data_IF_976848396921
#
_entry.id   IF_976848396921
#
_cell.length_a   1.000
_cell.length_b   1.000
_cell.length_c   1.000
_cell.angle_alpha   90.00
_cell.angle_beta   90.00
_cell.angle_gamma   90.00
#
_symmetry.space_group_name_H-M   'P 1'
#
loop_
_entity.id
_entity.type
_entity.pdbx_description
1 polymer ?
#
# COMPACT_ATOMS: atom_id res chain seq x y z
N UNK A 1 -7.23 20.01 19.96
CA UNK A 1 -6.94 20.95 18.73
C UNK A 1 -7.57 21.15 17.29
N UNK A 2 -9.05 21.82 17.25
CA UNK A 2 -9.73 21.76 16.29
C UNK A 2 -8.81 22.71 15.25
N UNK A 3 -8.56 22.83 14.20
CA UNK A 3 -7.91 24.12 13.04
C UNK A 3 -8.70 24.31 12.25
N UNK A 4 -8.70 25.25 11.30
CA UNK A 4 -9.62 25.60 9.72
C UNK A 4 -8.61 25.36 9.17
N UNK A 5 -8.93 24.49 8.38
CA UNK A 5 -8.14 24.66 6.50
C UNK A 5 -9.55 25.26 5.88
N UNK A 6 -9.21 25.80 4.97
CA UNK A 6 -9.77 26.93 3.81
C UNK A 6 -8.92 26.46 2.38
N UNK A 7 -10.03 25.73 1.37
CA UNK A 7 -9.31 25.84 0.48
C UNK A 7 -10.36 25.87 -0.55
N UNK A 8 -9.45 26.57 -1.85
CA UNK A 8 -10.14 26.90 -3.08
C UNK A 8 -10.31 25.97 -4.05
N UNK A 9 -11.73 25.68 -4.49
CA UNK A 9 -12.54 24.97 -5.52
C UNK A 9 -12.98 25.70 -6.66
N UNK A 10 -13.41 24.99 -7.55
CA UNK A 10 -14.34 25.89 -8.79
C UNK A 10 -16.02 25.01 -8.32
N UNK A 11 -16.55 26.14 -8.31
CA UNK A 11 -18.05 25.71 -8.13
C UNK A 11 -18.22 23.67 -8.14
N UNK A 12 -17.78 23.64 -9.80
CA UNK A 12 -18.27 22.39 -10.73
C UNK A 12 -17.85 21.51 -9.46
N UNK A 13 -16.33 21.23 -8.89
CA UNK A 13 -15.51 20.36 -8.26
C UNK A 13 -15.80 20.25 -6.91
N UNK A 14 -16.47 21.44 -6.24
CA UNK A 14 -16.90 21.62 -5.17
C UNK A 14 -18.61 20.91 -4.92
N UNK A 15 -19.35 20.98 -6.21
CA UNK A 15 -20.79 20.12 -6.26
C UNK A 15 -20.32 19.02 -6.31
N UNK A 16 -19.53 18.76 -6.65
CA UNK A 16 -19.41 17.00 -6.70
C UNK A 16 -18.83 16.54 -5.60
N UNK A 17 -17.75 17.39 -4.75
CA UNK A 17 -17.46 16.41 -3.44
C UNK A 17 -18.92 16.90 -2.75
N UNK A 18 -19.44 17.83 -2.95
CA UNK A 18 -20.95 17.85 -1.78
C UNK A 18 -21.83 16.72 -2.61
N UNK A 19 -22.25 16.33 -3.70
CA UNK A 19 -22.72 14.89 -4.01
C UNK A 19 -22.14 14.10 -3.66
N UNK A 20 -21.01 13.43 -3.67
CA UNK A 20 -20.14 12.24 -2.74
C UNK A 20 -20.25 12.36 -1.29
N UNK A 21 -20.53 13.48 -0.64
CA UNK A 21 -20.38 13.36 0.74
C UNK A 21 -21.84 13.02 0.85
N UNK A 22 -23.14 13.66 0.68
CA UNK A 22 -24.26 13.34 0.51
C UNK A 22 -24.67 11.95 0.31
N UNK A 23 -24.18 10.91 -0.46
CA UNK A 23 -24.09 9.79 -1.03
C UNK A 23 -23.87 8.96 -0.13
N UNK A 24 -22.23 9.42 0.76
CA UNK A 24 -22.20 8.95 1.69
C UNK A 24 -23.46 9.20 3.49
N UNK A 25 -23.88 10.00 3.02
CA UNK A 25 -24.69 10.45 4.63
C UNK A 25 -23.93 11.36 5.22
N UNK A 26 -22.82 12.02 4.48
CA UNK A 26 -22.06 12.46 5.75
C UNK A 26 -22.28 13.82 5.15
N UNK A 27 -21.59 14.85 5.98
CA UNK A 27 -21.39 16.26 5.68
C UNK A 27 -19.98 16.31 4.94
N UNK A 28 -20.11 17.45 4.06
CA UNK A 28 -19.00 17.86 3.36
C UNK A 28 -17.69 18.14 4.05
N UNK A 29 -17.61 18.34 5.37
CA UNK A 29 -16.52 18.47 6.02
C UNK A 29 -15.90 17.36 7.23
N UNK A 30 -17.40 16.42 7.11
CA UNK A 30 -16.61 15.10 7.43
C UNK A 30 -16.25 14.23 6.26
N UNK A 31 -16.76 14.52 5.13
CA UNK A 31 -16.20 13.65 4.03
C UNK A 31 -14.87 14.13 3.67
N UNK A 32 -14.32 15.28 3.58
CA UNK A 32 -13.47 15.74 3.67
C UNK A 32 -12.10 15.22 4.30
N UNK A 33 -12.69 15.18 5.55
CA UNK A 33 -11.89 14.37 6.75
C UNK A 33 -11.48 13.38 6.33
N UNK A 34 -12.23 12.31 6.54
CA UNK A 34 -12.36 10.90 5.87
C UNK A 34 -10.96 10.44 4.88
N UNK A 35 -11.48 11.81 3.98
CA UNK A 35 -10.50 11.30 2.26
C UNK A 35 -9.24 12.08 2.62
N UNK A 36 -8.91 13.04 3.70
CA UNK A 36 -7.12 13.43 3.97
C UNK A 36 -6.79 12.43 4.81
N UNK A 37 -7.42 11.71 5.68
CA UNK A 37 -6.96 10.69 5.92
C UNK A 37 -6.81 9.42 5.84
N UNK A 38 -7.63 9.00 5.20
CA UNK A 38 -7.02 7.67 3.63
C UNK A 38 -6.12 8.03 3.22
N UNK A 39 -6.04 9.39 2.70
CA UNK A 39 -4.77 9.95 1.81
C UNK A 39 -3.33 9.46 2.54
N UNK A 40 -3.52 10.53 4.03
CA UNK A 40 -2.48 9.90 4.92
C UNK A 40 -1.98 8.94 4.93
N UNK A 41 -3.39 7.75 5.42
CA UNK A 41 -3.05 6.43 5.42
C UNK A 41 -1.77 5.51 4.53
N UNK A 42 -2.48 6.59 3.10
CA UNK A 42 -2.10 5.73 1.83
C UNK A 42 -0.32 6.12 1.81
N UNK A 43 -0.34 7.32 1.65
CA UNK A 43 0.98 7.89 2.05
C UNK A 43 1.80 7.90 2.74
N UNK A 44 1.87 6.88 4.44
CA UNK A 44 2.23 6.39 5.02
C UNK A 44 2.57 5.24 4.85
N UNK A 45 3.58 5.29 4.34
CA UNK A 45 4.63 4.07 4.35
C UNK A 45 4.81 3.19 5.73
N UNK A 46 4.40 1.60 5.91
CA UNK A 46 3.87 0.80 6.65
C UNK A 46 4.84 1.42 7.88
N UNK A 47 4.50 1.91 9.46
CA UNK A 47 5.77 2.65 10.16
C UNK A 47 6.06 1.48 10.68
N UNK A 48 7.76 2.17 10.65
CA UNK A 48 8.43 0.79 11.18
C UNK A 48 7.63 0.08 11.86
N UNK A 49 7.39 0.35 13.24
CA UNK A 49 6.36 -0.49 14.07
C UNK A 49 5.08 -1.46 13.55
N UNK A 50 4.62 -1.43 12.49
CA UNK A 50 3.91 -1.78 11.64
C UNK A 50 4.64 -2.49 11.01
N UNK A 51 5.93 -2.56 10.27
CA UNK A 51 6.57 -3.22 9.62
C UNK A 51 7.11 -4.43 10.69
N UNK A 52 8.49 -3.89 11.73
CA UNK A 52 8.14 -4.75 12.78
C UNK A 52 7.16 -6.01 12.84
N UNK A 53 6.35 -5.54 13.04
CA UNK A 53 4.90 -6.34 13.79
C UNK A 53 4.65 -7.22 12.51
N UNK A 54 4.43 -6.59 11.39
CA UNK A 54 4.39 -7.73 10.90
C UNK A 54 5.61 -8.89 10.27
N UNK A 55 6.75 -8.54 10.19
CA UNK A 55 7.76 -9.53 10.80
C UNK A 55 7.86 -10.34 11.94
N UNK A 56 7.78 -9.73 13.11
CA UNK A 56 7.71 -10.64 14.30
C UNK A 56 6.12 -11.77 14.00
N UNK A 57 5.13 -11.44 13.47
CA UNK A 57 3.89 -11.83 13.29
C UNK A 57 4.61 -13.22 12.14
N UNK A 58 5.06 -12.84 11.23
CA UNK A 58 5.86 -14.08 9.99
C UNK A 58 6.89 -14.98 10.60
N UNK A 59 7.78 -14.24 11.73
CA UNK A 59 8.03 -15.16 12.49
C UNK A 59 7.76 -16.23 13.84
N UNK A 60 7.04 -15.58 14.36
CA UNK A 60 6.02 -16.68 14.88
C UNK A 60 5.14 -17.83 14.29
N UNK A 61 4.99 -16.88 13.00
CA UNK A 61 4.73 -18.77 12.27
C UNK A 61 5.71 -19.25 11.59
N UNK A 62 6.35 -20.32 11.83
CA UNK A 62 6.90 -20.62 10.75
C UNK A 62 6.44 -21.53 9.61
N UNK A 63 6.27 -20.68 8.77
CA UNK A 63 5.82 -21.16 7.25
C UNK A 63 7.04 -21.63 6.57
N UNK A 64 6.94 -22.27 5.54
CA UNK A 64 7.69 -23.23 4.79
C UNK A 64 8.27 -22.36 3.85
N UNK A 65 9.02 -21.44 4.64
CA UNK A 65 10.17 -20.72 4.12
C UNK A 65 11.48 -21.48 3.44
N UNK A 66 11.96 -21.52 2.34
CA UNK A 66 13.40 -21.84 1.68
C UNK A 66 15.00 -21.30 2.87
N UNK A 67 15.26 -22.28 2.08
CA UNK A 67 16.97 -21.67 2.89
C UNK A 67 17.25 -20.38 2.75
N UNK A 68 17.62 -19.71 3.53
CA UNK A 68 17.80 -18.17 3.16
C UNK A 68 18.99 -17.77 2.20
N UNK A 69 20.11 -19.15 2.12
CA UNK A 69 21.76 -18.58 1.40
C UNK A 69 21.26 -19.48 0.14
N UNK A 70 20.35 -19.79 0.08
CA UNK A 70 19.99 -20.63 -1.24
C UNK A 70 18.58 -19.41 -1.84
N UNK A 71 18.27 -18.48 -1.15
CA UNK A 71 16.98 -17.74 -1.92
C UNK A 71 17.89 -16.55 -2.28
N UNK A 72 19.07 -16.51 -1.43
CA UNK A 72 20.22 -15.54 -1.98
C UNK A 72 20.84 -15.51 -3.04
N UNK A 73 21.50 -16.38 -3.06
CA UNK A 73 22.29 -17.08 -4.20
C UNK A 73 21.29 -17.03 -5.56
N UNK A 74 19.68 -17.63 -5.59
CA UNK A 74 18.64 -17.24 -6.93
C UNK A 74 18.90 -15.94 -7.30
N UNK A 75 18.38 -14.98 -6.13
CA UNK A 75 18.05 -13.76 -6.51
C UNK A 75 19.56 -13.10 -7.09
N UNK A 76 20.71 -13.45 -7.22
CA UNK A 76 21.77 -13.05 -6.99
C UNK A 76 22.36 -13.23 -8.44
N UNK A 77 21.73 -14.89 -8.86
CA UNK A 77 21.97 -15.68 -10.16
C UNK A 77 20.79 -14.92 -10.95
N UNK A 78 19.87 -14.49 -10.47
CA UNK A 78 18.79 -13.48 -11.32
C UNK A 78 19.22 -12.50 -12.24
N UNK A 79 19.54 -11.26 -11.11
CA UNK A 79 20.13 -10.09 -11.18
C UNK A 79 21.21 -10.53 -12.53
N UNK A 80 22.01 -11.64 -12.18
CA UNK A 80 23.73 -11.22 -13.01
C UNK A 80 23.36 -12.10 -14.52
N UNK A 81 21.74 -12.14 -14.56
CA UNK A 81 21.53 -13.13 -15.78
C UNK A 81 21.99 -13.95 -16.23
N UNK A 82 22.45 -15.12 -15.37
CA UNK A 82 23.40 -16.56 -14.97
C UNK A 82 21.92 -17.37 -15.23
N UNK A 83 20.95 -17.64 -14.75
CA UNK A 83 19.67 -18.06 -14.52
C UNK A 83 19.12 -18.46 -16.44
N UNK A 84 19.57 -19.88 -16.56
CA UNK A 84 18.95 -20.21 -18.10
C UNK A 84 17.80 -19.98 -18.45
N UNK A 85 17.10 -19.13 -19.44
CA UNK A 85 15.57 -19.02 -19.24
C UNK A 85 14.92 -20.00 -19.33
N UNK A 86 13.69 -19.69 -18.68
CA UNK A 86 12.83 -20.74 -18.04
C UNK A 86 12.77 -22.07 -19.42
N UNK A 87 13.35 -22.81 -19.13
CA UNK A 87 12.82 -23.99 -20.16
C UNK A 87 11.68 -24.76 -20.71
N UNK A 88 11.00 -24.09 -21.47
CA UNK A 88 9.75 -24.11 -21.86
C UNK A 88 9.45 -25.86 -21.67
N UNK A 89 8.01 -26.10 -21.46
CA UNK A 89 8.05 -27.55 -21.07
C UNK A 89 7.84 -27.90 -22.55
N UNK A 90 6.98 -27.45 -23.44
CA UNK A 90 6.95 -28.07 -24.93
C UNK A 90 7.61 -28.33 -25.95
N UNK A 91 9.26 -28.39 -25.12
CA UNK A 91 10.17 -28.69 -26.27
C UNK A 91 10.60 -30.20 -25.75
N UNK A 92 9.46 -31.59 -26.44
CA UNK A 92 9.87 -33.20 -26.43
C UNK A 92 10.89 -33.16 -27.70
#
# INVERSE_FOLDING_TARGET
>A
MTKRLQVLFEDDELSEIQALARRRRQTTAAFVRDALRAARESMEYPSVEAKLRAIREAVDHAYPAGDIDTIRAEIERGYLGDMPPPSDPASR
#
